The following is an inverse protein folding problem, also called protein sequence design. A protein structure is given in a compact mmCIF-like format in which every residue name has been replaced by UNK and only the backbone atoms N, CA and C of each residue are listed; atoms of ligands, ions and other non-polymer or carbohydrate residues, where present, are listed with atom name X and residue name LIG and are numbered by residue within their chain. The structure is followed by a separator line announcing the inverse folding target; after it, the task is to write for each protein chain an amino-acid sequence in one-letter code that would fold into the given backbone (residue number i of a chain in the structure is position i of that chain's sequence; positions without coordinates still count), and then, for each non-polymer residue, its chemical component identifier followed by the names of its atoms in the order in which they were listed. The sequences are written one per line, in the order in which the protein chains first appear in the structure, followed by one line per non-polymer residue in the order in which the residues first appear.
data_IF_432539074483
#
_entry.id   IF_432539074483
#
_cell.length_a   1.000
_cell.length_b   1.000
_cell.length_c   1.000
_cell.angle_alpha   90.00
_cell.angle_beta   90.00
_cell.angle_gamma   90.00
#
_symmetry.space_group_name_H-M   'P 1'
#
loop_
_entity.id
_entity.type
_entity.pdbx_description
1 polymer ?
#
# COMPACT_ATOMS: atom_id res chain seq x y z
N UNK A 1 10.42 20.82 -13.18
CA UNK A 1 9.55 19.18 -12.65
C UNK A 1 9.97 19.22 -13.84
N UNK A 2 10.88 18.62 -15.19
CA UNK A 2 11.16 18.05 -15.99
C UNK A 2 11.45 16.97 -15.53
N UNK A 3 12.07 16.23 -14.60
CA UNK A 3 12.23 15.35 -14.07
C UNK A 3 11.16 13.89 -13.89
N UNK A 4 10.16 14.51 -13.27
CA UNK A 4 9.13 13.92 -12.77
C UNK A 4 8.31 13.65 -14.48
N UNK A 5 8.02 14.10 -15.19
CA UNK A 5 7.43 13.86 -16.73
C UNK A 5 8.82 13.05 -17.68
N UNK A 6 9.93 13.32 -17.83
CA UNK A 6 11.03 12.07 -17.66
C UNK A 6 10.36 10.56 -17.50
N UNK A 7 10.22 10.68 -16.17
CA UNK A 7 10.47 9.22 -15.31
C UNK A 7 8.85 8.45 -16.17
N UNK A 8 8.12 9.25 -16.41
CA UNK A 8 6.96 8.72 -16.66
C UNK A 8 6.93 8.48 -17.65
N UNK A 9 7.40 9.61 -18.59
CA UNK A 9 7.62 9.16 -20.28
C UNK A 9 8.50 7.79 -20.55
N UNK A 10 9.41 7.54 -19.80
CA UNK A 10 10.45 6.30 -20.08
C UNK A 10 9.61 4.81 -19.69
N UNK A 11 8.88 4.88 -18.53
CA UNK A 11 7.95 4.08 -18.18
C UNK A 11 6.87 3.67 -19.08
N UNK A 12 5.78 4.84 -19.70
CA UNK A 12 5.22 4.36 -20.80
C UNK A 12 6.36 3.94 -22.11
N UNK A 13 7.08 4.13 -22.74
CA UNK A 13 8.17 3.78 -23.59
C UNK A 13 8.04 2.24 -23.17
N UNK A 14 8.30 1.86 -22.27
CA UNK A 14 9.24 0.72 -22.09
C UNK A 14 7.70 -0.15 -21.67
N UNK A 15 6.44 0.28 -21.23
CA UNK A 15 5.24 -0.85 -21.60
C UNK A 15 5.37 -0.27 -23.12
N UNK A 16 4.86 0.34 -24.17
CA UNK A 16 4.94 0.50 -25.37
C UNK A 16 5.34 -0.19 -26.18
N UNK A 17 6.83 -0.54 -25.83
CA UNK A 17 7.63 -1.50 -26.58
C UNK A 17 7.46 -2.72 -26.23
N UNK A 18 6.10 -3.36 -25.36
CA UNK A 18 6.10 -4.90 -25.25
C UNK A 18 7.39 -5.31 -24.05
N UNK A 19 8.10 -4.87 -23.82
CA UNK A 19 9.41 -5.39 -23.10
C UNK A 19 8.62 -5.65 -21.65
N UNK A 20 8.10 -6.44 -21.22
CA UNK A 20 7.81 -6.38 -19.87
C UNK A 20 8.66 -7.46 -19.53
N UNK A 21 9.55 -6.84 -18.13
CA UNK A 21 10.31 -7.24 -17.54
C UNK A 21 9.80 -7.11 -15.74
N UNK A 22 10.66 -8.10 -14.86
CA UNK A 22 10.22 -8.54 -14.05
C UNK A 22 10.83 -6.43 -13.29
N UNK A 23 11.93 -5.81 -13.86
CA UNK A 23 12.33 -4.85 -13.64
C UNK A 23 10.72 -3.33 -13.62
N UNK A 24 10.20 -3.54 -15.22
CA UNK A 24 9.77 -2.46 -15.60
C UNK A 24 8.36 -2.66 -14.99
N UNK A 25 8.05 -3.78 -14.07
CA UNK A 25 6.53 -4.12 -13.65
C UNK A 25 6.54 -3.01 -11.98
N UNK A 26 8.03 -3.93 -11.57
CA UNK A 26 8.48 -2.83 -10.20
C UNK A 26 8.15 -1.51 -11.16
N UNK A 27 9.69 -0.44 -11.36
CA UNK A 27 9.50 0.77 -11.60
C UNK A 27 8.23 1.11 -12.08
N UNK A 28 7.18 0.43 -12.59
CA UNK A 28 5.87 1.05 -12.96
C UNK A 28 5.17 1.54 -11.38
N UNK A 29 5.27 0.40 -10.65
CA UNK A 29 4.46 0.95 -9.46
C UNK A 29 4.98 1.76 -8.63
N UNK A 30 6.06 2.03 -8.51
CA UNK A 30 6.94 2.51 -8.02
C UNK A 30 8.54 2.05 -7.30
N UNK A 31 9.29 2.32 -6.79
CA UNK A 31 10.29 2.10 -6.21
C UNK A 31 10.63 3.05 -5.10
N UNK A 32 10.71 3.02 -3.58
CA UNK A 32 11.05 4.09 -2.94
C UNK A 32 12.67 4.13 -2.85
N UNK A 33 12.83 5.50 -2.29
CA UNK A 33 14.40 5.67 -2.41
C UNK A 33 14.78 5.05 -1.19
N UNK A 34 14.58 4.52 -0.31
CA UNK A 34 15.31 4.02 0.96
C UNK A 34 15.44 2.72 0.67
N UNK A 35 14.77 1.56 -0.43
CA UNK A 35 15.15 0.86 -0.54
C UNK A 35 16.57 0.76 -1.89
N UNK A 36 16.95 1.45 -2.05
CA UNK A 36 17.82 1.67 -3.23
C UNK A 36 19.14 1.79 -2.05
N UNK A 37 18.93 2.58 -0.52
CA UNK A 37 20.44 2.40 0.00
C UNK A 37 20.41 0.98 0.78
N UNK A 38 19.83 0.39 1.03
CA UNK A 38 19.38 -1.13 1.86
C UNK A 38 20.12 -1.94 0.47
N UNK A 39 19.79 -1.72 -0.64
CA UNK A 39 20.14 -2.52 -1.53
C UNK A 39 21.54 -2.47 -1.67
N UNK A 40 22.16 -1.19 -1.56
CA UNK A 40 23.54 -1.03 -2.40
C UNK A 40 23.96 -1.49 -0.99
N UNK A 41 23.75 -1.39 0.48
CA UNK A 41 24.53 -2.06 1.57
C UNK A 41 24.42 -3.55 1.52
N UNK A 42 23.28 -4.20 1.03
CA UNK A 42 23.71 -5.62 0.91
C UNK A 42 24.54 -6.02 -0.21
N UNK A 43 24.17 -5.51 -1.31
CA UNK A 43 25.53 -5.40 -2.52
C UNK A 43 27.02 -5.85 -1.92
N UNK A 44 27.01 -4.42 -1.24
CA UNK A 44 28.51 -4.27 -0.62
C UNK A 44 29.01 -5.70 -0.04
N UNK A 45 28.30 -5.35 1.03
CA UNK A 45 28.76 -7.02 2.54
C UNK A 45 28.52 -8.08 1.43
N UNK A 46 27.54 -8.34 0.18
CA UNK A 46 27.77 -9.67 -0.39
C UNK A 46 29.26 -9.72 -1.18
N UNK A 47 29.91 -8.35 -1.39
CA UNK A 47 31.04 -8.47 -2.60
C UNK A 47 32.06 -8.74 -1.79
N UNK A 48 32.00 -8.10 -0.75
CA UNK A 48 33.05 -8.70 1.19
C UNK A 48 33.16 -10.12 1.44
N UNK A 49 31.32 -10.52 1.43
CA UNK A 49 31.79 -11.83 2.42
C UNK A 49 32.19 -12.80 0.97
N UNK A 50 32.14 -12.53 -0.43
CA UNK A 50 32.37 -13.38 -1.64
C UNK A 50 33.73 -13.48 -1.94
N UNK A 51 34.42 -12.53 -0.88
CA UNK A 51 35.75 -12.09 -1.12
C UNK A 51 36.13 -11.70 -3.00
N UNK A 52 35.12 -10.84 -3.76
CA UNK A 52 35.33 -10.20 -4.48
C UNK A 52 35.85 -8.64 -4.97
N UNK A 53 35.99 -8.29 -3.50
CA UNK A 53 37.14 -6.48 -3.17
C UNK A 53 36.55 -6.07 -2.01
N UNK A 54 37.04 -4.91 -1.78
CA UNK A 54 37.08 -3.88 -0.78
C UNK A 54 35.99 -3.00 -0.84
N UNK A 55 34.96 -2.78 -0.25
CA UNK A 55 34.06 -1.60 -0.43
C UNK A 55 34.89 -0.09 0.77
N UNK A 56 34.66 0.78 -0.56
CA UNK A 56 35.27 2.08 0.14
C UNK A 56 34.48 2.24 1.41
N UNK A 57 35.35 3.45 2.29
CA UNK A 57 34.26 3.77 2.89
C UNK A 57 34.14 5.65 3.18
N UNK A 58 34.07 6.20 1.27
CA UNK A 58 33.57 6.90 0.89
C UNK A 58 32.49 6.91 -0.01
N UNK A 59 31.35 7.45 0.17
CA UNK A 59 30.00 7.26 -0.87
C UNK A 59 29.88 8.93 -1.12
N UNK A 60 29.13 8.77 -2.57
CA UNK A 60 28.61 10.15 -2.34
C UNK A 60 26.93 10.36 -2.59
N UNK A 61 26.34 10.37 -2.00
CA UNK A 61 25.27 10.99 -1.92
C UNK A 61 23.79 11.92 -2.48
N UNK A 62 23.14 12.07 -3.67
CA UNK A 62 22.60 13.16 -3.88
C UNK A 62 21.27 12.67 -3.90
N UNK A 63 20.98 13.10 -2.72
CA UNK A 63 19.01 13.38 -2.39
C UNK A 63 18.43 14.51 -3.03
N UNK A 64 17.29 14.50 -3.61
CA UNK A 64 16.63 15.01 -4.69
C UNK A 64 15.41 15.78 -4.00
N UNK A 65 15.53 15.68 -2.44
CA UNK A 65 14.54 16.35 -1.75
C UNK A 65 13.34 15.22 -1.02
N UNK A 66 13.19 14.01 -1.74
CA UNK A 66 12.51 13.32 -1.23
C UNK A 66 12.29 13.06 0.44
N UNK A 67 11.28 13.17 0.96
CA UNK A 67 11.44 12.85 2.93
C UNK A 67 11.40 10.82 2.64
N UNK A 68 12.89 10.30 3.25
CA UNK A 68 12.44 8.75 3.54
C UNK A 68 12.21 8.55 5.25
N UNK A 69 11.18 9.88 5.69
CA UNK A 69 10.88 9.65 6.97
C UNK A 69 9.32 8.94 6.79
N UNK A 70 8.99 8.06 8.03
CA UNK A 70 7.65 7.61 8.12
C UNK A 70 6.45 9.02 7.73
N UNK A 71 5.30 8.81 7.43
CA UNK A 71 4.19 9.75 7.56
C UNK A 71 3.62 9.44 8.02
N UNK A 72 2.84 10.33 8.99
CA UNK A 72 1.51 10.08 10.10
C UNK A 72 0.45 9.93 9.05
N UNK A 73 -0.57 8.60 9.85
CA UNK A 73 -1.35 8.53 9.16
C UNK A 73 -2.69 8.65 10.30
N UNK A 74 -3.57 9.28 10.34
CA UNK A 74 -4.58 9.03 11.64
C UNK A 74 -6.13 8.76 11.08
N UNK A 75 -6.51 7.40 11.18
CA UNK A 75 -7.92 6.50 11.07
C UNK A 75 -8.72 6.11 12.34
N UNK A 76 -10.39 5.88 12.05
CA UNK A 76 -11.11 6.04 13.20
C UNK A 76 -11.07 4.29 12.82
N UNK A 77 -10.60 3.46 14.10
CA UNK A 77 -10.73 2.39 14.30
C UNK A 77 -12.49 1.47 14.66
N UNK A 78 -13.31 2.00 14.45
CA UNK A 78 -14.29 2.04 14.31
C UNK A 78 -15.14 2.03 12.65
N UNK A 79 -15.03 3.11 11.90
CA UNK A 79 -14.57 3.30 10.19
C UNK A 79 -13.87 2.08 9.53
N UNK A 80 -12.56 1.42 10.62
CA UNK A 80 -11.69 0.32 9.82
C UNK A 80 -12.78 -0.76 9.94
N UNK A 81 -13.44 -1.08 11.40
CA UNK A 81 -14.21 -2.36 11.14
C UNK A 81 -15.84 -2.14 10.73
N UNK A 82 -16.10 -0.73 10.42
CA UNK A 82 -17.62 -0.59 9.39
C UNK A 82 -17.11 -1.18 8.12
N UNK A 83 -15.37 -0.49 7.72
CA UNK A 83 -15.07 -1.29 6.23
C UNK A 83 -15.20 -2.98 6.37
N UNK A 84 -14.71 -3.20 6.66
CA UNK A 84 -14.16 -4.90 7.43
C UNK A 84 -15.71 -5.51 7.65
N UNK A 85 -16.61 -4.78 8.02
CA UNK A 85 -18.21 -5.36 8.65
C UNK A 85 -17.92 -6.47 9.80
N UNK A 86 -16.62 -6.74 10.13
CA UNK A 86 -16.46 -7.67 11.64
C UNK A 86 -15.73 -6.66 12.49
N UNK A 87 -15.78 -6.95 13.92
CA UNK A 87 -14.82 -6.35 14.94
C UNK A 87 -14.09 -6.90 15.26
N UNK A 88 -12.94 -6.65 14.91
CA UNK A 88 -11.40 -7.01 15.24
C UNK A 88 -10.95 -5.88 16.33
N UNK A 89 -10.88 -7.09 17.60
CA UNK A 89 -10.25 -6.47 18.55
C UNK A 89 -9.34 -5.66 18.67
N UNK A 90 -8.92 -4.39 19.15
CA UNK A 90 -8.32 -2.95 19.25
C UNK A 90 -6.67 -3.78 19.38
N UNK A 91 -6.11 -4.88 20.33
CA UNK A 91 -5.11 -5.46 20.37
C UNK A 91 -4.72 -6.02 19.16
N UNK A 92 -5.37 -6.81 18.73
CA UNK A 92 -5.55 -7.34 17.52
C UNK A 92 -4.81 -6.31 15.96
N UNK A 93 -5.85 -5.13 16.15
CA UNK A 93 -5.22 -4.13 14.86
C UNK A 93 -3.56 -3.77 15.40
N UNK A 94 -3.76 -3.49 16.51
CA UNK A 94 -2.07 -3.04 16.58
C UNK A 94 -1.55 -4.01 16.54
N UNK A 95 -1.50 -5.20 17.14
CA UNK A 95 -0.75 -6.70 16.74
C UNK A 95 -0.14 -6.77 15.27
N UNK A 96 -1.04 -6.55 14.33
CA UNK A 96 -1.03 -6.56 12.83
C UNK A 96 -0.21 -5.42 12.70
N UNK A 97 -0.66 -3.56 13.09
CA UNK A 97 -0.05 -2.76 12.54
C UNK A 97 1.68 -2.80 12.73
N UNK A 98 1.90 -3.12 14.21
CA UNK A 98 3.28 -3.47 14.39
C UNK A 98 4.10 -4.44 13.90
N UNK A 99 3.11 -5.75 13.31
CA UNK A 99 3.94 -6.80 12.85
C UNK A 99 4.77 -6.07 11.18
N UNK A 100 3.48 -5.47 10.43
CA UNK A 100 3.39 -4.94 9.37
C UNK A 100 4.46 -2.99 9.32
N UNK A 101 5.42 -2.76 10.72
CA UNK A 101 5.87 -2.01 10.88
C UNK A 101 5.25 -0.75 10.59
N UNK A 102 3.72 -0.17 11.00
CA UNK A 102 3.71 0.81 10.90
C UNK A 102 3.78 1.80 12.10
N UNK A 103 4.15 1.22 13.19
CA UNK A 103 4.52 1.77 14.58
C UNK A 103 2.94 2.25 15.16
N UNK A 104 1.71 1.77 15.30
CA UNK A 104 0.49 2.21 15.80
C UNK A 104 0.45 2.30 17.03
N UNK A 105 -0.73 3.58 17.52
CA UNK A 105 -0.92 3.71 18.43
C UNK A 105 -2.37 4.41 18.84
N UNK A 106 -3.00 3.76 19.78
CA UNK A 106 -4.39 3.62 19.97
C UNK A 106 -4.78 5.15 20.38
N UNK A 107 -5.36 5.94 20.69
CA UNK A 107 -6.33 7.02 21.50
C UNK A 107 -7.65 7.08 21.33
N UNK A 108 -8.51 6.39 22.34
CA UNK A 108 -9.64 6.07 22.14
C UNK A 108 -10.21 5.58 20.74
N UNK A 109 -10.91 6.11 20.08
CA UNK A 109 -11.24 5.67 18.77
C UNK A 109 -10.34 5.89 17.21
N UNK A 110 -9.54 6.91 17.70
CA UNK A 110 -8.19 7.02 17.14
C UNK A 110 -6.87 5.91 17.03
N UNK A 111 -6.52 5.63 15.53
CA UNK A 111 -5.33 4.98 15.67
C UNK A 111 -4.69 6.00 14.61
N UNK A 112 -3.40 5.93 15.07
CA UNK A 112 -2.25 6.85 14.36
C UNK A 112 -1.61 5.88 14.00
N UNK A 113 -0.96 5.47 12.84
CA UNK A 113 0.05 4.93 12.27
C UNK A 113 1.23 5.77 11.49
N UNK A 114 2.27 5.23 11.63
CA UNK A 114 3.62 5.74 11.55
C UNK A 114 3.74 4.67 9.55
N UNK A 115 3.12 5.62 8.49
CA UNK A 115 3.44 4.84 6.84
C UNK A 115 5.20 4.56 6.30
N UNK A 116 5.58 3.77 6.46
CA UNK A 116 6.61 3.21 5.87
C UNK A 116 7.13 4.33 4.96
N UNK A 117 8.34 4.93 4.59
CA UNK A 117 8.17 5.30 2.99
C UNK A 117 8.22 4.32 1.68
N UNK A 118 8.36 3.15 2.16
CA UNK A 118 8.29 2.26 0.90
C UNK A 118 6.75 1.57 0.88
N UNK A 119 5.95 1.78 1.56
CA UNK A 119 4.44 1.92 1.23
C UNK A 119 3.71 3.30 0.48
N UNK A 120 4.88 3.23 -0.60
CA UNK A 120 4.09 4.18 -1.34
C UNK A 120 2.25 4.37 -2.12
N UNK A 121 1.97 3.19 -1.90
CA UNK A 121 0.26 2.72 -2.31
C UNK A 121 -0.25 3.09 -1.09
N UNK A 122 -0.18 3.44 0.18
CA UNK A 122 -0.11 4.18 1.19
C UNK A 122 -0.32 5.67 1.50
N UNK A 123 0.47 6.08 0.74
CA UNK A 123 0.79 7.99 0.72
C UNK A 123 -0.05 8.32 -0.27
N UNK A 124 -0.50 10.09 1.14
CA UNK A 124 -1.63 10.85 0.37
C UNK A 124 -1.06 11.13 -0.92
N UNK A 125 -2.05 11.29 -2.31
CA UNK A 125 -2.21 11.83 -3.28
C UNK A 125 -1.91 13.13 -3.23
N UNK A 126 -2.26 14.27 -2.54
CA UNK A 126 -2.80 15.18 -2.72
C UNK A 126 -3.58 15.89 -1.32
N UNK A 127 -3.59 16.42 -1.38
CA UNK A 127 -4.08 17.91 -0.05
C UNK A 127 -5.93 17.58 0.30
N UNK A 128 -6.69 16.89 -1.13
CA UNK A 128 -7.66 16.26 -1.00
C UNK A 128 -7.91 15.01 -0.90
N UNK A 129 -6.86 13.60 0.08
CA UNK A 129 -7.03 12.46 -0.32
C UNK A 129 -7.37 12.19 1.31
N UNK A 130 -8.36 12.63 1.76
CA UNK A 130 -9.51 13.02 3.14
C UNK A 130 -9.45 11.41 3.86
N UNK A 131 -9.60 9.89 3.52
CA UNK A 131 -9.99 8.91 4.20
C UNK A 131 -9.34 7.70 3.49
N UNK A 132 -7.82 7.27 4.21
CA UNK A 132 -7.00 6.07 4.19
C UNK A 132 -7.48 4.63 5.39
N UNK A 133 -8.77 4.87 5.75
CA UNK A 133 -9.28 3.97 6.39
C UNK A 133 -9.44 2.21 5.57
N UNK A 134 -9.99 2.68 4.24
CA UNK A 134 -10.00 1.28 3.69
C UNK A 134 -8.15 0.73 3.13
N UNK A 135 -7.74 1.56 3.25
CA UNK A 135 -6.41 0.63 2.87
C UNK A 135 -5.81 0.37 4.25
N UNK A 136 -5.78 0.83 5.51
CA UNK A 136 -5.43 0.47 7.12
C UNK A 136 -6.43 -0.64 6.70
N UNK A 137 -7.60 -0.94 6.70
CA UNK A 137 -8.83 -2.17 6.72
C UNK A 137 -8.25 -3.76 5.62
N UNK A 138 -7.78 -3.30 4.50
CA UNK A 138 -7.27 -4.13 3.87
C UNK A 138 -5.65 -4.97 4.41
N UNK A 139 -5.06 -3.91 4.76
CA UNK A 139 -3.84 -4.28 6.04
C UNK A 139 -4.66 -5.29 6.92
N UNK A 140 -5.52 -4.83 7.43
CA UNK A 140 -5.84 -5.63 8.54
C UNK A 140 -6.43 -7.09 8.22
N UNK A 141 -7.81 -6.75 7.63
CA UNK A 141 -8.03 -8.13 7.33
C UNK A 141 -6.91 -9.48 5.98
N UNK A 142 -6.30 -8.59 5.29
CA UNK A 142 -5.60 -9.64 5.28
C UNK A 142 -4.44 -10.53 5.97
N UNK A 143 -3.87 -10.08 7.28
CA UNK A 143 -3.49 -10.46 7.98
C UNK A 143 -4.33 -11.12 9.56
N UNK A 144 -5.33 -10.74 9.38
CA UNK A 144 -6.27 -11.34 10.34
C UNK A 144 -6.95 -12.21 9.78
N UNK A 145 -7.40 -12.04 8.49
CA UNK A 145 -7.96 -13.69 8.03
C UNK A 145 -9.07 -13.42 7.06
N UNK A 146 -9.34 -13.29 6.00
CA UNK A 146 -10.43 -13.65 5.05
C UNK A 146 -11.43 -14.48 5.74
N UNK A 147 -11.18 -15.87 6.46
CA UNK A 147 -12.46 -16.43 6.60
C UNK A 147 -13.28 -16.40 8.07
N UNK A 148 -12.83 -14.72 8.77
CA UNK A 148 -13.42 -13.94 9.85
C UNK A 148 -14.39 -13.68 9.03
N UNK A 149 -14.86 -13.32 7.93
CA UNK A 149 -15.42 -12.35 7.41
C UNK A 149 -17.14 -13.74 6.96
N UNK A 150 -17.89 -13.24 7.69
CA UNK A 150 -18.98 -14.04 7.34
C UNK A 150 -19.77 -13.18 6.61
N UNK A 151 -20.43 -14.52 5.92
CA UNK A 151 -21.52 -14.00 4.70
C UNK A 151 -22.87 -13.22 4.91
N UNK A 152 -23.10 -12.20 5.09
CA UNK A 152 -24.14 -11.41 5.11
C UNK A 152 -24.94 -11.01 4.11
N UNK A 153 -26.40 -11.73 4.24
CA UNK A 153 -27.52 -11.38 3.05
C UNK A 153 -27.88 -10.20 2.87
N UNK A 154 -27.56 -9.12 2.10
CA UNK A 154 -28.65 -8.16 2.14
C UNK A 154 -29.97 -8.08 2.28
N UNK A 155 -30.22 -7.74 3.68
CA UNK A 155 -31.55 -7.62 3.85
C UNK A 155 -32.54 -6.60 3.29
N UNK A 156 -31.77 -5.91 2.41
CA UNK A 156 -32.94 -5.52 1.46
C UNK A 156 -33.46 -6.21 0.16
N UNK A 157 -34.25 -7.34 0.22
CA UNK A 157 -34.52 -7.96 -1.47
C UNK A 157 -34.65 -6.94 -2.10
N UNK A 158 -34.59 -7.10 -2.65
CA UNK A 158 -34.54 -6.77 -4.75
C UNK A 158 -35.61 -7.36 -4.77
N UNK A 159 -37.15 -6.29 -4.60
CA UNK A 159 -38.22 -6.51 -5.22
C UNK A 159 -38.07 -6.31 -6.30
N UNK A 160 -38.20 -7.33 -7.64
CA UNK A 160 -38.22 -6.98 -8.97
C UNK A 160 -40.13 -6.84 -9.03
N UNK A 161 -39.95 -5.80 -8.96
CA UNK A 161 -41.64 -4.63 -8.63
C UNK A 161 -42.25 -4.78 -10.06
N UNK A 162 -41.13 -5.13 -11.49
CA UNK A 162 -41.92 -5.00 -12.57
C UNK A 162 -41.10 -6.01 -13.55
N UNK A 163 -41.93 -6.89 -14.12
CA UNK A 163 -41.67 -7.83 -15.33
C UNK A 163 -40.27 -7.33 -16.22
N UNK A 164 -39.33 -7.91 -16.67
CA UNK A 164 -38.30 -7.24 -17.62
C UNK A 164 -39.23 -7.42 -19.14
N UNK A 165 -38.91 -5.75 -19.76
CA UNK A 165 -39.91 -6.22 -20.93
C UNK A 165 -39.84 -7.60 -21.93
N UNK A 166 -38.84 -8.40 -21.52
CA UNK A 166 -38.56 -9.55 -22.62
C UNK A 166 -39.75 -10.38 -21.74
N UNK A 167 -40.47 -10.39 -20.30
CA UNK A 167 -41.42 -11.39 -19.79
C UNK A 167 -42.54 -10.78 -20.60
N UNK A 168 -42.68 -9.79 -21.29
CA UNK A 168 -43.77 -8.94 -21.67
C UNK A 168 -44.14 -9.57 -22.68
N UNK A 169 -43.08 -10.18 -23.75
CA UNK A 169 -43.53 -10.49 -24.84
C UNK A 169 -43.79 -12.16 -25.07
N UNK A 170 -44.41 -12.94 -23.95
CA UNK A 170 -44.47 -14.31 -23.90
C UNK A 170 -46.12 -14.55 -23.58
N UNK A 171 -46.95 -13.51 -23.57
CA UNK A 171 -48.24 -13.68 -23.35
C UNK A 171 -48.85 -13.61 -24.44
#
# INVERSE_FOLDING_TARGET
DLHSTSRRQRQMCIRDSGKATDASARYEKGVDEYSTVLGMKRALHLMEELGCGKVSRTHFDVNTGNSIDPTPMTVSVSKVNGVLGIEVPEAEILRIMKNLNFAPEINGDELTIQVPAYREDMLPEGENDVERYPDVAEEVIRMYGYDHVTDTFLSACLLYTSPSPRDRSLS
#
